data_IF_964585449182
#
_entry.id   IF_964585449182
#
_cell.length_a   1.000
_cell.length_b   1.000
_cell.length_c   1.000
_cell.angle_alpha   90.00
_cell.angle_beta   90.00
_cell.angle_gamma   90.00
#
_symmetry.space_group_name_H-M   'P 1'
#
loop_
_entity.id
_entity.type
_entity.pdbx_description
1 polymer ?
#
# COMPACT_ATOMS: atom_id res chain seq x y z
N UNK A 1 -15.95 -0.07 -7.54
CA UNK A 1 -14.27 0.33 -7.99
C UNK A 1 -13.95 0.33 -9.65
N UNK A 2 -13.82 1.37 -10.12
CA UNK A 2 -13.31 1.09 -11.92
C UNK A 2 -11.93 0.67 -11.49
N UNK A 3 -11.58 -0.45 -12.63
CA UNK A 3 -10.00 -0.86 -12.64
C UNK A 3 -9.01 0.12 -13.36
N UNK A 4 -8.22 0.30 -12.86
CA UNK A 4 -6.27 1.04 -13.60
C UNK A 4 -6.30 0.16 -14.24
N UNK A 5 -5.12 0.65 -15.42
CA UNK A 5 -4.61 -0.58 -15.89
C UNK A 5 -2.95 -0.26 -15.50
N UNK A 6 -2.54 -1.09 -15.22
CA UNK A 6 -0.45 -0.84 -14.81
C UNK A 6 -0.12 -1.30 -16.80
N UNK A 7 1.02 -0.83 -16.77
CA UNK A 7 1.64 -0.66 -17.58
C UNK A 7 2.60 -2.04 -18.02
N UNK A 8 3.15 -2.01 -16.64
CA UNK A 8 4.15 -2.48 -16.84
C UNK A 8 3.88 -4.31 -16.73
N UNK A 9 2.80 -4.65 -16.22
CA UNK A 9 1.90 -6.08 -16.10
C UNK A 9 1.31 -6.12 -17.22
N UNK A 10 1.15 -5.38 -17.58
CA UNK A 10 -0.16 -4.55 -19.28
C UNK A 10 -1.52 -5.91 -18.40
N UNK A 11 -2.30 -5.42 -17.19
CA UNK A 11 -3.30 -5.78 -17.11
C UNK A 11 -4.18 -4.59 -16.46
N UNK A 12 -5.55 -4.78 -16.63
CA UNK A 12 -6.72 -4.14 -15.91
C UNK A 12 -6.48 -4.80 -13.93
N UNK A 13 -6.62 -4.22 -13.03
CA UNK A 13 -7.10 -4.44 -12.10
C UNK A 13 -7.05 -3.54 -10.88
N UNK A 14 -6.44 -3.83 -9.59
CA UNK A 14 -6.75 -3.27 -8.07
C UNK A 14 -5.57 -3.77 -7.70
N UNK A 15 -5.04 -2.69 -6.91
CA UNK A 15 -3.67 -3.22 -5.50
C UNK A 15 -3.87 -2.79 -4.51
N UNK A 16 -3.89 -3.67 -3.50
CA UNK A 16 -4.07 -4.04 -1.97
C UNK A 16 -2.52 -3.74 -1.08
N UNK A 17 -2.71 -2.69 -1.12
CA UNK A 17 -1.79 -1.83 0.36
C UNK A 17 -1.91 -2.56 1.77
N UNK A 18 -1.60 -3.47 1.93
CA UNK A 18 -1.27 -4.22 3.38
C UNK A 18 -0.12 -3.77 4.35
N UNK A 19 -0.15 -3.12 5.23
CA UNK A 19 0.75 -3.30 6.13
C UNK A 19 0.46 -4.24 7.33
N UNK A 20 1.57 -5.04 8.01
CA UNK A 20 0.90 -6.08 8.65
C UNK A 20 2.12 -6.04 9.43
N UNK A 21 2.08 -6.66 10.86
CA UNK A 21 3.34 -7.08 12.10
C UNK A 21 3.80 -8.19 11.54
N UNK A 22 5.06 -8.30 12.76
CA UNK A 22 6.09 -9.65 12.65
C UNK A 22 5.21 -11.22 12.48
N UNK A 23 3.50 -10.97 12.89
CA UNK A 23 2.17 -12.30 13.11
C UNK A 23 1.88 -12.01 11.96
N UNK A 24 1.81 -11.19 11.05
CA UNK A 24 0.72 -11.26 9.67
C UNK A 24 -0.15 -10.45 10.38
N UNK A 25 -0.70 -9.68 11.63
CA UNK A 25 -1.83 -9.19 11.57
C UNK A 25 -1.82 -7.97 11.00
N UNK A 26 -3.42 -7.60 10.02
CA UNK A 26 -3.31 -5.97 9.03
C UNK A 26 -3.24 -5.02 10.02
N UNK A 27 -2.36 -3.78 10.26
CA UNK A 27 -2.21 -2.81 10.83
C UNK A 27 -2.88 -1.73 10.23
N UNK A 28 -2.84 -1.47 8.46
CA UNK A 28 -3.26 -0.38 7.76
C UNK A 28 -3.79 -1.50 6.44
N UNK A 29 -4.85 -0.55 5.88
CA UNK A 29 -5.57 -0.96 4.44
C UNK A 29 -5.73 0.04 3.30
N UNK A 30 -5.33 -0.35 2.71
CA UNK A 30 -5.88 0.60 1.15
C UNK A 30 -5.64 -0.39 -0.04
N UNK A 31 -7.12 -0.12 -0.38
CA UNK A 31 -7.53 -0.84 -2.15
C UNK A 31 -6.96 0.03 -3.06
N UNK A 32 -7.18 0.79 -4.23
CA UNK A 32 -6.30 1.27 -5.08
C UNK A 32 -6.92 0.58 -6.43
N UNK A 33 -6.71 1.73 -7.57
CA UNK A 33 -6.58 0.81 -8.80
C UNK A 33 -5.01 0.65 -9.33
N UNK A 34 -5.19 -0.21 -10.31
CA UNK A 34 -3.68 -0.95 -10.49
C UNK A 34 -2.46 0.38 -10.83
N UNK A 35 -3.27 1.15 -11.60
CA UNK A 35 -2.10 2.40 -12.48
C UNK A 35 -1.73 2.98 -10.88
N UNK A 36 -2.39 3.21 -9.59
CA UNK A 36 -1.29 3.31 -8.59
C UNK A 36 -0.24 2.99 -8.28
N UNK A 37 0.87 3.72 -7.80
CA UNK A 37 2.10 3.03 -7.74
C UNK A 37 2.28 3.22 -5.94
N UNK A 38 2.77 1.59 -6.07
CA UNK A 38 3.12 1.06 -4.85
C UNK A 38 3.37 2.01 -3.68
N UNK A 39 4.25 2.88 -3.54
CA UNK A 39 4.62 4.07 -2.74
C UNK A 39 3.55 5.17 -2.40
N UNK A 40 2.78 5.41 -3.29
CA UNK A 40 1.24 6.08 -3.09
C UNK A 40 0.18 5.71 -2.33
N UNK A 41 0.28 4.11 -2.77
CA UNK A 41 -0.74 3.13 -2.05
C UNK A 41 -0.28 2.98 -0.85
N UNK A 42 0.87 2.88 -0.38
CA UNK A 42 1.38 2.65 0.63
C UNK A 42 1.00 4.11 1.67
N UNK A 43 1.41 4.96 1.18
CA UNK A 43 1.11 6.05 2.11
C UNK A 43 -0.38 6.59 1.97
N UNK A 44 -1.28 6.32 1.60
CA UNK A 44 -2.43 6.44 1.74
C UNK A 44 -3.27 5.23 2.68
N UNK A 45 -2.57 3.72 2.93
CA UNK A 45 -3.06 3.23 3.59
C UNK A 45 -2.45 3.53 5.18
N UNK A 46 -1.07 4.07 5.15
CA UNK A 46 -0.54 4.40 7.00
C UNK A 46 -1.50 6.33 6.49
N UNK A 47 -1.22 6.68 6.20
CA UNK A 47 -2.73 7.99 6.91
C UNK A 47 -3.48 7.65 7.01
N UNK A 48 -4.48 6.88 6.44
CA UNK A 48 -5.47 6.67 7.13
C UNK A 48 -5.77 5.95 7.94
N UNK A 49 -4.74 5.11 8.59
CA UNK A 49 -4.37 4.58 9.73
C UNK A 49 -3.57 5.43 10.63
N UNK A 50 -3.24 6.02 10.83
CA UNK A 50 -2.28 7.20 11.37
C UNK A 50 -2.28 7.34 12.55
N UNK A 51 -3.68 6.76 13.22
CA UNK A 51 -4.38 7.30 14.77
C UNK A 51 -3.34 5.93 15.53
N UNK A 52 -4.00 4.56 14.77
CA UNK A 52 -3.99 3.13 14.88
C UNK A 52 -2.48 3.11 15.10
N UNK A 53 -1.62 3.53 14.23
CA UNK A 53 -0.13 3.05 14.12
C UNK A 53 0.76 4.04 14.88
N UNK A 54 0.31 4.76 16.02
CA UNK A 54 1.01 6.00 16.98
C UNK A 54 1.94 5.35 17.88
N UNK A 55 1.92 3.74 17.95
CA UNK A 55 3.52 3.12 18.44
C UNK A 55 4.22 2.86 17.25
N UNK A 56 4.64 2.75 16.22
CA UNK A 56 4.93 1.98 15.38
C UNK A 56 6.26 3.04 14.76
N UNK A 57 7.18 2.56 15.28
CA UNK A 57 8.48 3.06 15.24
C UNK A 57 9.13 3.38 13.69
N UNK A 58 8.97 1.75 13.38
CA UNK A 58 9.48 1.54 12.33
C UNK A 58 8.80 0.84 11.10
N UNK A 59 8.70 0.98 9.67
CA UNK A 59 7.99 0.56 8.76
C UNK A 59 9.41 -0.10 8.06
N UNK A 60 9.33 -1.66 7.12
CA UNK A 60 10.11 -2.01 6.59
C UNK A 60 8.94 -2.33 4.90
N UNK A 61 10.15 -1.65 4.08
CA UNK A 61 9.43 -1.68 2.83
C UNK A 61 10.40 -2.18 1.54
N UNK A 62 9.81 -2.91 0.86
CA UNK A 62 11.03 -3.26 -0.38
C UNK A 62 11.46 -1.77 -1.15
N UNK A 63 12.51 -1.61 -2.08
CA UNK A 63 12.90 -0.80 -2.47
C UNK A 63 12.02 0.23 -3.27
N UNK A 64 11.25 -0.58 -4.29
CA UNK A 64 10.10 -0.54 -5.01
C UNK A 64 8.95 0.41 -4.30
N UNK A 65 8.80 0.29 -3.07
CA UNK A 65 8.33 1.77 -2.31
C UNK A 65 9.19 3.27 -1.50
N UNK A 66 9.82 3.21 -2.11
CA UNK A 66 11.02 4.28 -2.27
C UNK A 66 11.19 4.92 -3.26
N UNK A 67 11.29 4.36 -4.51
CA UNK A 67 11.37 4.73 -5.91
C UNK A 67 10.46 5.29 -6.72
N UNK A 68 9.37 6.31 -6.07
CA UNK A 68 8.43 6.31 -6.85
C UNK A 68 7.95 8.15 -6.94
#
# INVERSE_FOLDING_TARGET
MEKGYDAGKKVSGIKRHIAVDMQGLPHALAVTTADVTDRKGCLLALERDRDNLGAIQKVLADGGYIHG
#
